data_IF_777681095718
#
_entry.id   IF_777681095718
#
_cell.length_a   1.000
_cell.length_b   1.000
_cell.length_c   1.000
_cell.angle_alpha   90.00
_cell.angle_beta   90.00
_cell.angle_gamma   90.00
#
_symmetry.space_group_name_H-M   'P 1'
#
loop_
_entity.id
_entity.type
_entity.pdbx_description
1 polymer ?
#
# COMPACT_ATOMS: atom_id res chain seq x y z
N UNK A 1 26.93 -48.51 -14.46
CA UNK A 1 25.76 -47.32 -13.43
C UNK A 1 24.75 -47.82 -12.43
N UNK A 2 24.88 -48.55 -11.80
CA UNK A 2 23.45 -49.09 -10.99
C UNK A 2 22.54 -47.92 -11.18
N UNK A 3 21.60 -48.40 -11.65
CA UNK A 3 20.20 -47.66 -12.01
C UNK A 3 19.89 -46.90 -9.85
N UNK A 4 20.08 -47.65 -9.38
CA UNK A 4 19.72 -47.83 -7.73
C UNK A 4 20.55 -46.80 -6.93
N UNK A 5 21.81 -46.47 -8.02
CA UNK A 5 22.73 -45.80 -7.42
C UNK A 5 22.41 -43.86 -7.70
N UNK A 6 22.10 -44.13 -8.92
CA UNK A 6 21.40 -42.48 -9.72
C UNK A 6 20.45 -42.61 -8.67
N UNK A 7 19.25 -43.66 -8.91
CA UNK A 7 18.55 -42.73 -8.06
C UNK A 7 18.06 -42.40 -6.49
N UNK A 8 19.30 -43.29 -5.90
CA UNK A 8 19.61 -42.15 -4.47
C UNK A 8 20.65 -41.17 -4.52
N UNK A 9 21.46 -40.73 -5.75
CA UNK A 9 22.08 -39.56 -5.68
C UNK A 9 20.48 -38.50 -6.22
N UNK A 10 19.28 -38.39 -7.26
CA UNK A 10 18.32 -37.85 -7.10
C UNK A 10 17.60 -37.67 -6.29
N UNK A 11 17.69 -38.97 -5.54
CA UNK A 11 16.37 -38.36 -4.25
C UNK A 11 17.27 -37.21 -3.48
N UNK A 12 18.60 -37.40 -3.20
CA UNK A 12 19.54 -36.25 -2.31
C UNK A 12 19.26 -35.18 -2.87
N UNK A 13 19.39 -34.69 -3.81
CA UNK A 13 19.96 -33.72 -4.84
C UNK A 13 18.23 -32.90 -4.61
N UNK A 14 17.36 -33.75 -4.62
CA UNK A 14 16.08 -32.58 -4.73
C UNK A 14 15.96 -32.59 -3.10
N UNK A 15 16.31 -33.79 -1.98
CA UNK A 15 15.91 -33.46 -0.55
C UNK A 15 16.75 -31.88 -0.47
N UNK A 16 17.98 -31.50 -1.10
CA UNK A 16 19.20 -30.69 -0.77
C UNK A 16 18.56 -29.29 -1.56
N UNK A 17 17.80 -29.47 -2.36
CA UNK A 17 17.11 -28.42 -3.45
C UNK A 17 15.56 -28.23 -2.37
N UNK A 18 14.85 -29.03 -1.33
CA UNK A 18 13.96 -28.50 -1.03
C UNK A 18 14.24 -27.62 0.23
N UNK A 19 15.62 -28.55 1.33
CA UNK A 19 15.74 -27.82 2.63
C UNK A 19 16.82 -26.28 1.96
N UNK A 20 17.26 -26.19 0.84
CA UNK A 20 17.40 -24.76 0.34
C UNK A 20 16.46 -24.04 0.18
N UNK A 21 15.39 -24.27 -0.89
CA UNK A 21 14.15 -23.96 -1.20
C UNK A 21 13.77 -23.29 -0.21
N UNK A 22 13.26 -23.87 0.35
CA UNK A 22 12.02 -23.59 2.16
C UNK A 22 12.97 -22.52 3.17
N UNK A 23 14.11 -22.51 2.98
CA UNK A 23 15.19 -21.42 3.93
C UNK A 23 15.17 -20.08 3.42
N UNK A 24 15.40 -20.48 1.64
CA UNK A 24 15.13 -18.68 0.48
C UNK A 24 13.92 -18.30 0.57
N UNK A 25 12.68 -19.36 0.81
CA UNK A 25 11.56 -19.05 0.45
C UNK A 25 11.34 -17.55 2.16
N UNK A 26 12.01 -18.48 3.07
CA UNK A 26 11.24 -17.57 4.20
C UNK A 26 11.96 -16.44 4.26
N UNK A 27 13.39 -16.67 4.14
CA UNK A 27 14.56 -15.39 4.40
C UNK A 27 13.80 -14.53 3.39
N UNK A 28 13.87 -15.40 1.84
CA UNK A 28 13.22 -13.82 1.27
C UNK A 28 11.46 -13.73 1.49
N UNK A 29 10.72 -13.96 2.18
CA UNK A 29 9.45 -13.34 2.22
C UNK A 29 9.59 -12.50 3.59
N UNK A 30 10.44 -13.16 4.73
CA UNK A 30 10.35 -12.19 5.94
C UNK A 30 11.19 -11.22 5.60
N UNK A 31 12.27 -11.11 4.44
CA UNK A 31 12.98 -9.48 4.26
C UNK A 31 12.34 -8.36 3.34
N UNK A 32 11.82 -9.77 2.17
CA UNK A 32 11.21 -8.93 1.17
C UNK A 32 9.85 -8.26 2.10
N UNK A 33 8.93 -8.30 2.99
CA UNK A 33 7.91 -7.94 3.84
C UNK A 33 8.64 -6.29 4.41
N UNK A 34 9.96 -6.42 4.88
CA UNK A 34 10.57 -5.30 5.16
C UNK A 34 11.15 -4.59 3.87
N UNK A 35 11.70 -4.86 2.93
CA UNK A 35 12.36 -4.14 2.03
C UNK A 35 11.01 -3.63 0.73
N UNK A 36 10.10 -4.69 0.16
CA UNK A 36 9.47 -4.52 -0.70
C UNK A 36 7.89 -3.83 -0.10
N UNK A 37 7.98 -4.03 1.03
CA UNK A 37 6.72 -2.88 1.88
C UNK A 37 7.31 -2.00 1.47
N UNK A 38 8.34 -1.35 1.69
CA UNK A 38 8.91 0.32 1.00
C UNK A 38 8.53 0.85 -0.47
N UNK A 39 8.43 0.08 -0.97
CA UNK A 39 8.58 0.55 -2.87
C UNK A 39 7.18 0.99 -3.38
N UNK A 40 6.08 1.54 -1.95
CA UNK A 40 5.53 2.73 -2.02
C UNK A 40 5.15 3.89 -1.18
N UNK A 41 6.15 3.64 -0.45
CA UNK A 41 6.27 4.54 0.82
C UNK A 41 6.96 5.71 0.63
N UNK A 42 7.28 6.10 -0.44
CA UNK A 42 7.87 7.69 -0.50
C UNK A 42 7.56 8.86 -0.92
N UNK A 43 5.65 9.19 -1.14
CA UNK A 43 5.54 10.13 -1.58
C UNK A 43 5.56 11.03 -0.14
N UNK A 44 5.18 11.21 0.92
CA UNK A 44 5.65 11.97 2.11
C UNK A 44 7.01 11.95 2.20
N UNK A 45 7.79 11.43 2.60
CA UNK A 45 8.85 11.46 2.66
C UNK A 45 9.21 12.51 1.58
N UNK A 46 9.41 11.82 0.30
CA UNK A 46 10.62 12.64 -0.68
C UNK A 46 9.63 14.19 -0.80
N UNK A 47 8.30 14.55 -0.62
CA UNK A 47 7.71 15.63 -0.94
C UNK A 47 8.14 16.30 0.96
N UNK A 48 8.80 15.78 1.64
CA UNK A 48 9.23 16.72 2.85
C UNK A 48 10.44 16.95 2.49
N UNK A 49 11.47 15.84 1.68
CA UNK A 49 12.77 16.32 1.35
C UNK A 49 13.03 17.15 0.62
N UNK A 50 11.75 17.37 0.09
CA UNK A 50 11.99 18.50 -1.17
C UNK A 50 11.84 19.70 -0.71
N UNK A 51 10.55 19.63 0.10
CA UNK A 51 10.53 21.18 0.96
C UNK A 51 11.29 21.65 2.10
N UNK A 52 11.98 20.45 2.99
CA UNK A 52 13.07 21.04 3.85
C UNK A 52 13.90 21.45 3.04
N UNK A 53 14.68 20.86 1.75
CA UNK A 53 15.72 21.15 1.10
C UNK A 53 15.77 23.07 0.92
N UNK A 54 14.38 23.03 -0.54
CA UNK A 54 14.48 24.34 -0.55
C UNK A 54 13.92 25.02 0.65
N UNK A 55 13.56 25.23 1.42
CA UNK A 55 13.30 26.24 2.76
C UNK A 55 14.42 26.26 3.43
N UNK A 56 15.32 25.58 3.71
CA UNK A 56 16.32 25.48 4.75
C UNK A 56 17.95 25.56 4.02
N UNK A 57 17.95 25.40 2.64
CA UNK A 57 18.89 25.38 1.54
C UNK A 57 20.11 24.45 1.95
N UNK A 58 19.55 22.99 2.64
CA UNK A 58 20.62 22.29 3.50
C UNK A 58 21.29 21.59 1.78
N UNK A 59 22.65 21.71 2.71
CA UNK A 59 23.87 21.05 2.26
C UNK A 59 23.68 18.81 1.62
N UNK A 60 23.74 18.91 0.95
CA UNK A 60 23.91 17.07 0.40
C UNK A 60 24.19 16.27 1.98
N UNK A 61 25.11 16.74 2.62
CA UNK A 61 25.89 16.15 4.36
C UNK A 61 24.59 16.86 5.08
N UNK A 62 24.12 17.67 5.02
CA UNK A 62 22.83 17.49 6.15
C UNK A 62 21.51 16.59 5.66
N UNK A 63 21.27 16.74 4.63
CA UNK A 63 20.53 16.09 4.01
C UNK A 63 20.83 14.47 4.46
N UNK A 64 21.77 14.11 4.13
CA UNK A 64 22.28 12.78 4.62
C UNK A 64 22.09 12.18 5.51
N UNK A 65 22.33 13.55 6.67
CA UNK A 65 22.16 13.13 8.29
C UNK A 65 20.42 13.02 8.62
N UNK A 66 20.04 13.75 7.99
CA UNK A 66 18.69 14.01 8.37
C UNK A 66 17.51 13.15 7.66
N UNK A 67 17.81 12.38 6.71
CA UNK A 67 17.21 11.60 5.11
C UNK A 67 16.23 10.56 6.56
N UNK A 68 17.44 9.92 7.56
CA UNK A 68 16.78 8.83 8.00
C UNK A 68 15.53 8.93 8.99
N UNK A 69 15.29 9.76 9.72
CA UNK A 69 14.62 11.34 10.05
C UNK A 69 13.36 11.27 9.17
N UNK A 70 13.33 11.80 8.55
CA UNK A 70 11.98 12.04 7.31
C UNK A 70 12.05 10.83 6.80
N UNK A 71 12.53 9.57 6.23
CA UNK A 71 11.55 8.56 6.08
C UNK A 71 11.16 7.83 6.97
N UNK A 72 11.74 7.56 7.80
CA UNK A 72 10.75 6.88 9.34
C UNK A 72 9.72 8.31 9.77
N UNK A 73 9.57 9.26 9.33
CA UNK A 73 8.65 9.76 9.22
C UNK A 73 7.55 9.59 8.78
N UNK A 74 7.98 10.01 7.18
CA UNK A 74 7.04 9.44 6.07
C UNK A 74 6.35 8.11 6.20
N UNK A 75 7.22 6.94 6.61
CA UNK A 75 6.71 5.87 6.82
C UNK A 75 5.38 5.59 7.50
N UNK A 76 5.28 6.53 8.79
CA UNK A 76 4.40 6.52 9.68
C UNK A 76 3.14 7.61 10.07
N UNK A 77 3.56 8.57 8.78
CA UNK A 77 2.61 9.45 8.18
C UNK A 77 1.91 8.97 7.06
N UNK A 78 2.54 7.41 6.78
CA UNK A 78 1.53 6.44 5.29
C UNK A 78 0.58 5.96 5.95
N UNK A 79 0.94 5.19 7.51
CA UNK A 79 0.56 4.43 8.13
C UNK A 79 -0.84 5.06 8.54
N UNK A 80 -0.47 6.33 9.15
CA UNK A 80 -1.81 6.89 9.40
C UNK A 80 -2.56 6.88 8.96
N UNK A 81 -2.36 7.36 7.36
CA UNK A 81 -3.26 8.29 6.42
C UNK A 81 -4.35 6.50 5.56
N UNK A 82 -3.33 5.26 6.06
CA UNK A 82 -3.53 4.31 5.85
C UNK A 82 -4.99 3.71 6.86
N UNK A 83 -4.62 3.68 7.99
CA UNK A 83 -5.22 3.55 9.24
C UNK A 83 -6.74 4.62 9.15
N UNK A 84 -6.56 6.00 9.05
CA UNK A 84 -7.62 6.88 9.01
C UNK A 84 -8.54 6.32 7.69
N UNK A 85 -8.02 6.06 6.48
CA UNK A 85 -8.80 6.27 5.59
C UNK A 85 -9.51 5.18 5.69
N UNK A 86 -9.42 3.87 6.20
CA UNK A 86 -10.06 2.26 6.75
C UNK A 86 -11.04 3.10 7.45
N UNK A 87 -10.87 3.85 8.94
CA UNK A 87 -11.79 4.12 9.73
C UNK A 87 -12.76 5.16 9.20
N UNK A 88 -12.56 5.86 7.92
CA UNK A 88 -13.29 6.86 7.47
C UNK A 88 -14.24 5.80 7.08
N UNK A 89 -13.84 4.93 6.06
CA UNK A 89 -14.95 4.11 5.04
C UNK A 89 -15.57 3.28 5.52
N UNK A 90 -15.35 2.78 7.18
CA UNK A 90 -16.37 2.07 8.10
C UNK A 90 -17.03 2.84 8.52
N UNK A 91 -16.75 3.91 8.98
CA UNK A 91 -17.63 4.98 9.33
C UNK A 91 -19.34 5.39 8.51
N UNK A 92 -18.35 6.02 7.26
CA UNK A 92 -19.53 5.99 6.15
C UNK A 92 -20.02 4.94 5.96
N UNK A 93 -19.85 3.64 5.53
CA UNK A 93 -20.72 2.02 5.34
C UNK A 93 -21.54 1.82 6.65
N UNK A 94 -21.62 2.52 7.64
CA UNK A 94 -21.85 2.08 8.95
C UNK A 94 -22.94 3.48 8.72
N UNK A 95 -22.81 4.61 8.64
CA UNK A 95 -24.01 5.98 8.66
C UNK A 95 -25.00 5.06 7.36
N UNK A 96 -24.58 4.51 6.06
CA UNK A 96 -25.61 4.39 5.45
C UNK A 96 -26.67 3.40 5.42
N UNK A 97 -25.65 1.95 5.89
CA UNK A 97 -26.70 1.31 6.92
C UNK A 97 -27.77 1.74 7.40
N UNK A 98 -27.81 2.51 8.15
CA UNK A 98 -28.32 3.22 9.49
C UNK A 98 -29.72 3.90 8.60
N UNK A 99 -29.16 5.22 7.37
CA UNK A 99 -30.09 5.23 6.95
C UNK A 99 -30.96 4.50 6.03
N UNK A 100 -30.48 3.34 5.51
CA UNK A 100 -31.04 2.65 4.21
C UNK A 100 -32.58 2.16 4.72
N UNK A 101 -32.53 2.26 5.88
CA UNK A 101 -34.30 1.53 6.44
C UNK A 101 -35.19 2.67 6.08
N UNK A 102 -34.82 4.14 6.53
CA UNK A 102 -35.42 5.56 5.82
C UNK A 102 -35.89 6.26 4.61
N UNK A 103 -34.92 5.12 3.80
CA UNK A 103 -35.64 5.46 2.41
C UNK A 103 -36.22 4.35 1.42
N UNK A 104 -36.81 5.05 0.71
CA UNK A 104 -37.33 4.45 -0.40
C UNK A 104 -36.91 3.28 -1.43
N UNK A 105 -37.77 2.57 -1.64
CA UNK A 105 -36.79 1.40 -2.75
C UNK A 105 -35.90 2.26 -3.65
N UNK A 106 -36.46 2.58 -4.29
CA UNK A 106 -35.59 3.86 -5.51
C UNK A 106 -34.27 4.34 -4.66
N UNK A 107 -34.96 5.08 -3.54
CA UNK A 107 -33.50 5.67 -2.98
C UNK A 107 -32.52 5.14 -2.51
N UNK A 108 -32.75 3.58 -2.02
CA UNK A 108 -31.79 2.53 -1.77
C UNK A 108 -31.08 2.26 -2.82
N UNK A 109 -31.87 1.88 -4.20
CA UNK A 109 -30.80 1.19 -5.06
C UNK A 109 -30.05 2.81 -5.65
N UNK A 110 -30.42 4.00 -5.70
CA UNK A 110 -29.71 5.08 -5.37
C UNK A 110 -28.48 5.66 -4.84
N UNK A 111 -28.51 5.27 -3.59
CA UNK A 111 -27.46 4.39 -2.30
C UNK A 111 -26.41 3.65 -2.74
N UNK A 112 -26.67 2.38 -2.63
CA UNK A 112 -26.03 1.62 -3.31
C UNK A 112 -25.13 1.64 -4.70
N UNK A 113 -25.76 2.35 -5.80
CA UNK A 113 -24.84 2.99 -6.84
C UNK A 113 -23.99 3.65 -6.54
N UNK A 114 -24.38 4.81 -5.59
CA UNK A 114 -23.27 5.94 -5.59
C UNK A 114 -22.12 5.21 -4.71
N UNK A 115 -22.37 4.27 -3.78
CA UNK A 115 -21.41 3.32 -3.20
C UNK A 115 -20.35 2.54 -4.29
N UNK A 116 -20.98 1.59 -5.07
CA UNK A 116 -20.38 1.12 -6.03
C UNK A 116 -19.37 1.94 -6.58
N UNK A 117 -19.92 3.50 -7.16
CA UNK A 117 -19.37 4.46 -7.95
C UNK A 117 -17.75 5.12 -7.17
N UNK A 118 -18.44 4.93 -5.57
CA UNK A 118 -17.21 5.49 -4.75
C UNK A 118 -16.21 4.31 -4.51
N UNK A 119 -16.57 3.02 -4.18
CA UNK A 119 -15.74 1.94 -4.38
C UNK A 119 -14.73 1.62 -5.32
N UNK A 120 -15.23 1.98 -6.90
CA UNK A 120 -14.49 2.11 -7.78
C UNK A 120 -13.72 3.16 -7.85
N UNK A 121 -13.81 4.36 -7.99
CA UNK A 121 -13.18 5.04 -7.66
C UNK A 121 -11.58 5.46 -6.78
N UNK A 122 -11.99 4.84 -5.39
CA UNK A 122 -11.00 4.85 -4.80
C UNK A 122 -10.13 2.96 -5.33
N UNK A 123 -10.33 2.11 -5.96
CA UNK A 123 -9.93 1.26 -6.26
C UNK A 123 -8.93 1.34 -7.74
N UNK A 124 -9.25 2.88 -8.83
CA UNK A 124 -9.00 2.67 -9.73
C UNK A 124 -7.86 4.22 -9.32
N UNK A 125 -8.18 5.02 -8.65
CA UNK A 125 -7.11 6.07 -8.02
C UNK A 125 -6.23 5.41 -6.81
N UNK A 126 -5.22 5.04 -6.84
CA UNK A 126 -3.81 4.87 -6.42
C UNK A 126 -3.99 6.66 -5.76
N UNK A 127 -3.64 7.04 -4.30
CA UNK A 127 -3.52 8.06 -3.88
C UNK A 127 -2.23 8.77 -3.60
N UNK A 128 -2.70 9.30 -4.91
CA UNK A 128 -1.56 10.61 -4.81
C UNK A 128 -1.44 10.76 -6.58
N UNK A 129 -2.41 10.91 -7.41
CA UNK A 129 -3.19 12.06 -8.07
C UNK A 129 -4.32 12.49 -8.07
N UNK A 130 -3.84 13.45 -7.72
CA UNK A 130 -4.93 15.21 -7.22
C UNK A 130 -4.91 15.14 -8.58
N UNK A 131 -6.26 14.31 -9.41
CA UNK A 131 -6.44 15.46 -10.87
C UNK A 131 -7.89 16.02 -10.30
N UNK A 132 -7.91 17.41 -10.47
CA UNK A 132 -8.77 18.38 -10.48
C UNK A 132 -10.36 17.80 -11.38
N UNK A 133 -10.88 17.42 -10.78
CA UNK A 133 -12.43 17.04 -10.97
C UNK A 133 -13.28 18.04 -11.87
N UNK A 134 -13.57 18.00 -13.19
CA UNK A 134 -14.40 19.05 -13.95
C UNK A 134 -14.96 19.62 -13.28
N UNK A 135 -14.42 21.27 -12.99
CA UNK A 135 -15.44 22.09 -12.47
C UNK A 135 -16.77 22.66 -13.32
N UNK A 136 -17.89 21.24 -12.77
CA UNK A 136 -19.26 21.60 -13.35
C UNK A 136 -19.56 23.03 -12.89
N UNK A 137 -18.83 23.84 -13.89
CA UNK A 137 -19.53 25.75 -14.05
C UNK A 137 -21.63 24.82 -14.00
N UNK A 138 -21.86 25.77 -12.84
CA UNK A 138 -23.45 26.14 -12.88
C UNK A 138 -23.14 27.41 -14.18
N UNK A 139 -24.07 27.26 -15.21
CA UNK A 139 -25.03 28.04 -15.66
C UNK A 139 -25.82 27.48 -17.08
#
# INVERSE_FOLDING_TARGET
MNSALKWKLIAGFVLVFLAGGATGVFVSATTAHYFFGAHRHGFAAQAMKSRLQWHLRLTDEQMTKISPIIEKTGTKLEEIRGDTGRRVRETIAEAHREIAPSLTPEQQQRLKDMEARHRRWFQHHQPGSVTPGPETSPQ
#
